data_IF_684516617905
#
_entry.id   IF_684516617905
#
_cell.length_a   1.000
_cell.length_b   1.000
_cell.length_c   1.000
_cell.angle_alpha   90.00
_cell.angle_beta   90.00
_cell.angle_gamma   90.00
#
_symmetry.space_group_name_H-M   'P 1'
#
loop_
_entity.id
_entity.type
_entity.pdbx_description
1 polymer ?
#
# COMPACT_ATOMS: atom_id res chain seq x y z
N UNK A 1 7.85 4.27 7.44
CA UNK A 1 6.72 3.62 6.79
C UNK A 1 5.78 2.72 7.28
N UNK A 2 5.71 2.41 8.76
CA UNK A 2 5.03 1.49 9.82
C UNK A 2 5.07 -0.01 9.07
N UNK A 3 6.00 -0.35 8.57
CA UNK A 3 6.07 -1.89 7.78
C UNK A 3 6.04 -2.62 8.57
N UNK A 4 4.62 -3.60 8.79
CA UNK A 4 4.78 -4.98 9.49
C UNK A 4 5.89 -5.76 9.91
N UNK A 5 5.95 -6.40 10.69
CA UNK A 5 6.79 -7.31 10.53
C UNK A 5 6.92 -8.47 9.10
N UNK A 6 5.50 -8.71 9.15
CA UNK A 6 5.21 -10.05 8.26
C UNK A 6 5.61 -9.58 6.73
N UNK A 7 5.20 -7.75 6.24
CA UNK A 7 6.20 -7.42 4.99
C UNK A 7 7.27 -6.98 4.82
N UNK A 8 7.83 -7.14 6.14
CA UNK A 8 9.16 -6.51 6.69
C UNK A 8 10.04 -8.10 5.64
N UNK A 9 9.66 -9.29 6.50
CA UNK A 9 9.98 -10.55 6.04
C UNK A 9 9.84 -10.94 4.95
N UNK A 10 8.49 -10.44 4.30
CA UNK A 10 8.72 -11.20 2.78
C UNK A 10 9.97 -10.03 2.14
N UNK A 11 9.91 -8.84 2.13
CA UNK A 11 10.78 -8.16 1.94
C UNK A 11 12.08 -8.52 1.84
N UNK A 12 12.66 -8.63 2.71
CA UNK A 12 13.86 -9.41 3.20
C UNK A 12 14.39 -10.40 2.23
N UNK A 13 13.56 -11.91 2.08
CA UNK A 13 13.13 -12.91 1.20
C UNK A 13 13.23 -12.67 0.30
N UNK A 14 12.44 -11.92 -0.63
CA UNK A 14 12.71 -11.97 -2.16
C UNK A 14 13.94 -11.17 -2.32
N UNK A 15 14.30 -9.98 -1.69
CA UNK A 15 15.65 -9.51 -2.04
C UNK A 15 17.04 -10.16 -1.33
N UNK A 16 16.68 -11.12 -0.87
CA UNK A 16 17.60 -12.46 -0.26
C UNK A 16 18.39 -11.07 0.74
N UNK A 17 18.20 -11.09 1.58
CA UNK A 17 18.50 -10.24 2.47
C UNK A 17 19.49 -11.38 3.93
N UNK A 18 20.44 -11.43 4.01
CA UNK A 18 20.65 -12.57 4.86
C UNK A 18 20.73 -11.78 6.30
N UNK A 19 20.08 -12.99 7.41
CA UNK A 19 20.04 -12.22 8.98
C UNK A 19 19.61 -11.11 9.36
N UNK A 20 18.08 -11.01 8.18
CA UNK A 20 17.34 -9.89 8.55
C UNK A 20 16.48 -9.75 9.98
N UNK A 21 17.18 -8.58 11.10
CA UNK A 21 16.29 -8.65 11.97
C UNK A 21 14.29 -7.54 12.24
N UNK A 22 13.54 -7.81 12.88
CA UNK A 22 12.46 -7.26 12.74
C UNK A 22 13.37 -5.61 13.21
N UNK A 23 13.85 -5.56 14.55
CA UNK A 23 14.34 -4.28 15.01
C UNK A 23 14.98 -3.42 14.15
N UNK A 24 15.62 -3.96 12.72
CA UNK A 24 16.30 -3.18 11.88
C UNK A 24 15.01 -2.37 10.74
N UNK A 25 13.73 -2.48 11.14
CA UNK A 25 12.99 -1.56 10.60
C UNK A 25 13.38 -0.21 11.31
N UNK A 26 13.52 -0.04 13.07
CA UNK A 26 13.40 1.28 13.61
C UNK A 26 15.07 2.00 12.95
N UNK A 27 16.04 1.27 11.74
CA UNK A 27 16.85 1.78 10.93
C UNK A 27 16.29 2.73 9.70
N UNK A 28 15.89 4.07 9.44
CA UNK A 28 15.12 4.66 8.99
C UNK A 28 15.40 3.91 6.97
N UNK A 29 16.49 3.77 6.68
CA UNK A 29 17.01 3.64 5.36
C UNK A 29 16.11 1.76 4.68
N UNK A 30 16.39 1.09 6.12
CA UNK A 30 15.78 -0.09 5.91
C UNK A 30 14.48 -0.10 5.91
N UNK A 31 13.96 0.85 6.29
CA UNK A 31 12.50 0.74 6.50
C UNK A 31 11.86 1.62 5.63
N UNK A 32 12.56 2.27 4.81
CA UNK A 32 11.79 3.30 3.57
C UNK A 32 12.33 2.38 2.29
N UNK A 33 13.33 0.93 2.48
CA UNK A 33 13.51 0.25 1.85
C UNK A 33 12.51 -0.96 1.38
N UNK A 34 12.10 -1.50 2.31
CA UNK A 34 11.26 -2.59 2.94
C UNK A 34 9.75 -2.01 2.61
N UNK A 35 9.75 -0.50 2.72
CA UNK A 35 8.06 0.04 2.82
C UNK A 35 7.46 0.51 1.39
N UNK A 36 8.72 0.79 0.77
CA UNK A 36 8.36 1.30 -1.11
C UNK A 36 8.42 -0.02 -1.84
N UNK A 37 9.08 -1.33 -1.57
CA UNK A 37 8.92 -2.21 -1.65
C UNK A 37 7.65 -2.89 -1.82
N UNK A 38 7.22 -2.52 -0.45
CA UNK A 38 5.56 -3.39 -0.50
C UNK A 38 4.79 -2.59 -1.34
N UNK A 39 4.79 -0.89 -1.03
CA UNK A 39 4.41 -0.34 -1.63
C UNK A 39 3.73 -0.48 -3.51
N UNK A 40 5.38 -0.73 -3.69
CA UNK A 40 5.56 -1.02 -5.28
C UNK A 40 4.64 -2.66 -5.59
N UNK A 41 4.74 -3.34 -5.01
CA UNK A 41 4.21 -4.68 -4.86
C UNK A 41 2.57 -4.62 -5.12
N UNK A 42 2.08 -3.62 -4.25
CA UNK A 42 0.70 -3.52 -4.03
C UNK A 42 0.98 -2.86 -5.40
N UNK A 43 0.94 -1.75 -5.95
CA UNK A 43 1.36 -0.67 -7.21
C UNK A 43 0.99 -2.22 -8.33
N UNK A 44 1.58 -3.42 -7.78
CA UNK A 44 1.93 -3.96 -9.24
C UNK A 44 0.54 -4.89 -9.13
N UNK A 45 0.20 -5.37 -8.11
CA UNK A 45 -0.75 -6.13 -8.08
C UNK A 45 -2.04 -5.48 -8.81
N UNK A 46 -2.52 -4.10 -7.73
CA UNK A 46 -3.44 -3.47 -8.64
C UNK A 46 -3.64 -2.68 -10.05
N UNK A 47 -2.62 -3.26 -10.49
CA UNK A 47 -2.10 -2.70 -12.28
C UNK A 47 -3.23 -2.51 -12.99
N UNK A 48 -4.17 -3.73 -13.44
CA UNK A 48 -5.37 -3.60 -14.14
C UNK A 48 -6.78 -2.84 -13.71
N UNK A 49 -6.26 -2.26 -12.53
CA UNK A 49 -7.64 -1.24 -12.47
C UNK A 49 -7.31 -0.24 -12.96
N UNK A 50 -8.07 0.98 -13.05
CA UNK A 50 -7.87 1.89 -14.24
C UNK A 50 -7.21 3.06 -12.95
N UNK A 51 -7.12 2.91 -12.14
CA UNK A 51 -6.66 3.62 -10.61
C UNK A 51 -6.08 3.18 -9.69
N UNK A 52 -4.88 2.51 -9.34
CA UNK A 52 -4.37 1.22 -8.97
C UNK A 52 -4.01 2.10 -7.63
N UNK A 53 -3.72 2.95 -7.79
CA UNK A 53 -3.16 3.85 -6.17
C UNK A 53 -4.23 3.73 -5.17
N UNK A 54 -5.47 4.09 -5.01
CA UNK A 54 -6.62 3.68 -3.74
C UNK A 54 -5.93 2.06 -3.70
N UNK A 55 -6.63 1.56 -4.26
CA UNK A 55 -6.61 -0.38 -3.86
C UNK A 55 -5.20 -0.35 -3.48
N UNK A 56 -3.93 -0.25 -3.74
CA UNK A 56 -2.61 -0.37 -3.22
C UNK A 56 -2.44 0.24 -1.64
N UNK A 57 -2.76 1.25 -1.75
CA UNK A 57 -2.91 1.96 -0.58
C UNK A 57 -3.77 1.14 0.21
N UNK A 58 -4.91 1.00 0.50
CA UNK A 58 -6.11 0.50 0.85
C UNK A 58 -5.21 -1.11 1.42
N UNK A 59 -4.16 -1.95 0.46
CA UNK A 59 -3.73 -3.32 0.99
C UNK A 59 -2.40 -3.34 1.30
N UNK A 60 -1.69 -1.93 1.51
CA UNK A 60 -1.04 -0.96 2.14
C UNK A 60 -1.04 -0.79 3.83
N UNK A 61 -2.11 -0.87 4.19
CA UNK A 61 -3.01 -0.31 5.36
C UNK A 61 -3.43 -1.25 5.77
N UNK A 62 -4.58 -2.71 4.98
CA UNK A 62 -5.52 -3.80 5.57
C UNK A 62 -5.37 -4.60 5.26
N UNK A 63 -4.01 -4.99 4.19
CA UNK A 63 -3.52 -6.40 3.28
C UNK A 63 -4.50 -6.58 1.99
N UNK A 64 -4.13 -7.59 1.62
CA UNK A 64 -4.49 -7.85 -0.12
C UNK A 64 -5.78 -8.46 -0.16
N UNK A 65 -6.28 -9.64 0.81
CA UNK A 65 -7.39 -10.40 0.97
C UNK A 65 -8.49 -8.98 1.39
N UNK A 66 -8.44 -8.13 2.06
CA UNK A 66 -9.79 -7.32 2.23
C UNK A 66 -9.83 -6.44 1.19
N UNK A 67 -8.83 -6.23 0.51
CA UNK A 67 -8.84 -5.22 -0.76
C UNK A 67 -9.69 -5.88 -1.60
N UNK A 68 -9.09 -7.37 -1.76
CA UNK A 68 -9.40 -7.97 -3.17
C UNK A 68 -11.40 -8.39 -2.98
N UNK A 69 -11.84 -8.54 -1.35
CA UNK A 69 -13.01 -8.54 -0.78
C UNK A 69 -13.64 -6.88 -1.36
N UNK A 70 -13.25 -6.12 -1.02
CA UNK A 70 -13.74 -5.00 -1.75
C UNK A 70 -13.83 -4.40 -2.98
N UNK A 71 -13.11 -4.78 -3.93
CA UNK A 71 -13.14 -4.92 -4.87
C UNK A 71 -14.32 -5.86 -5.67
N UNK A 72 -14.52 -6.34 -5.03
CA UNK A 72 -15.86 -7.48 -5.60
C UNK A 72 -15.18 -8.95 -6.37
N UNK A 73 -14.26 -9.03 -5.82
CA UNK A 73 -12.62 -10.46 -6.23
C UNK A 73 -12.23 -10.17 -7.46
N UNK A 74 -12.00 -9.02 -8.01
CA UNK A 74 -11.09 -8.60 -9.30
C UNK A 74 -12.10 -9.07 -10.84
N UNK A 75 -13.64 -8.70 -10.33
CA UNK A 75 -14.33 -9.12 -11.28
C UNK A 75 -14.31 -7.45 -12.34
N UNK A 76 -14.01 -7.21 -13.09
CA UNK A 76 -13.93 -6.14 -13.71
C UNK A 76 -13.25 -5.02 -12.89
N UNK A 77 -13.12 -3.70 -13.76
CA UNK A 77 -12.63 -2.48 -13.34
C UNK A 77 -13.41 -1.84 -12.36
N UNK A 78 -13.42 -1.31 -11.27
CA UNK A 78 -13.93 -0.88 -9.69
C UNK A 78 -13.67 0.45 -10.15
N UNK A 79 -14.55 1.31 -10.04
CA UNK A 79 -14.48 2.75 -10.06
C UNK A 79 -14.32 3.22 -8.45
N UNK A 80 -13.17 4.16 -8.34
CA UNK A 80 -12.19 4.48 -7.04
C UNK A 80 -13.60 4.64 -5.99
N UNK A 81 -14.55 5.94 -6.71
CA UNK A 81 -16.04 5.69 -5.26
C UNK A 81 -16.79 4.68 -5.02
N UNK A 82 -16.75 3.59 -5.30
CA UNK A 82 -17.35 2.61 -5.69
C UNK A 82 -16.34 1.79 -3.99
N UNK A 83 -15.20 1.43 -4.98
CA UNK A 83 -13.85 0.62 -3.94
C UNK A 83 -14.18 1.69 -2.57
N UNK A 84 -14.41 2.57 -2.57
CA UNK A 84 -14.05 3.27 -0.97
C UNK A 84 -14.94 3.21 -0.16
N UNK A 85 -16.89 3.33 -0.81
CA UNK A 85 -17.81 2.54 -0.29
C UNK A 85 -17.76 1.55 0.35
N UNK A 86 -16.99 0.87 -0.26
CA UNK A 86 -16.67 -0.60 -0.28
C UNK A 86 -16.22 -1.27 1.17
N UNK A 87 -15.22 -0.52 1.12
CA UNK A 87 -14.38 -0.45 2.44
C UNK A 87 -15.19 -0.53 3.51
N UNK A 88 -14.76 -1.56 4.31
CA UNK A 88 -15.83 -1.78 5.46
C UNK A 88 -15.38 -0.87 6.59
N UNK A 89 -13.84 -0.46 6.76
CA UNK A 89 -12.66 -0.07 7.47
C UNK A 89 -12.89 1.29 7.42
N UNK A 90 -13.31 2.09 8.77
CA UNK A 90 -13.70 3.45 8.37
C UNK A 90 -11.72 4.09 8.42
N UNK A 91 -11.12 3.56 9.49
CA UNK A 91 -9.98 4.43 9.44
C UNK A 91 -9.15 3.75 8.59
N UNK A 92 -9.39 3.13 7.41
CA UNK A 92 -8.79 2.35 6.14
C UNK A 92 -8.95 3.42 5.41
N UNK A 93 -10.56 3.52 4.92
CA UNK A 93 -11.22 4.70 3.56
C UNK A 93 -10.70 5.76 3.89
N UNK A 94 -10.46 6.55 5.68
CA UNK A 94 -9.80 7.35 6.18
C UNK A 94 -8.35 7.92 5.84
N UNK A 95 -7.98 6.97 5.80
CA UNK A 95 -5.86 6.55 5.49
C UNK A 95 -5.70 6.92 4.09
N UNK A 96 -6.70 6.50 3.22
CA UNK A 96 -6.49 6.15 1.57
C UNK A 96 -6.76 7.69 1.42
N UNK A 97 -7.65 7.99 1.81
CA UNK A 97 -8.25 9.62 1.28
C UNK A 97 -7.27 10.36 1.43
N UNK A 98 -6.53 10.34 3.24
CA UNK A 98 -5.65 11.25 3.49
C UNK A 98 -4.04 10.99 2.71
N UNK A 99 -3.93 9.83 2.33
CA UNK A 99 -2.28 10.18 1.78
C UNK A 99 -3.11 10.52 -0.06
N UNK A 100 -3.96 9.82 -0.57
CA UNK A 100 -4.37 10.63 -1.81
C UNK A 100 -4.58 12.41 -1.89
N UNK A 101 -4.81 12.90 -0.56
CA UNK A 101 -5.07 14.24 -0.67
C UNK A 101 -3.64 14.97 -0.51
N UNK A 102 -2.65 14.27 0.42
CA UNK A 102 -1.28 14.59 0.58
C UNK A 102 -0.43 14.46 -0.46
N UNK A 103 -0.77 13.30 -1.36
CA UNK A 103 0.07 13.03 -2.44
C UNK A 103 -0.05 14.48 -3.62
N UNK A 104 -1.26 14.66 -3.97
CA UNK A 104 -1.84 15.88 -4.62
C UNK A 104 -1.13 16.96 -4.19
N UNK A 105 -1.06 17.08 -2.98
CA UNK A 105 -0.41 18.44 -2.42
C UNK A 105 1.22 18.30 -2.72
N UNK A 106 2.06 17.27 -2.31
CA UNK A 106 3.18 16.69 -2.65
C UNK A 106 3.34 16.69 -3.86
N UNK A 107 2.75 16.43 -5.09
CA UNK A 107 2.84 17.02 -6.54
C UNK A 107 2.64 18.09 -7.29
N UNK A 108 1.83 18.56 -6.71
CA UNK A 108 1.90 20.31 -6.67
C UNK A 108 3.35 21.16 -6.11
N UNK A 109 3.52 20.78 -5.08
CA UNK A 109 4.52 21.49 -4.23
C UNK A 109 6.16 20.82 -4.45
N UNK A 110 6.60 19.71 -4.91
CA UNK A 110 7.43 18.79 -5.82
C UNK A 110 7.64 19.12 -7.33
N UNK A 111 6.83 20.08 -7.93
CA UNK A 111 7.43 20.68 -8.90
C UNK A 111 8.74 22.32 -9.30
N UNK A 112 9.20 21.78 -8.01
CA UNK A 112 10.24 22.92 -8.21
C UNK A 112 11.50 22.57 -8.59
#
# INVERSE_FOLDING_TARGET
MQVTEKAANEWARENKIANFHVDQLFDPRTNLEAGTWYLQRAVGHWKHESDPLPFALAEYNAGASRVDRWSGHGVGDVPVRTFLKNIDFPATRKYVESIMDRYKFYQRRGRM
#
